data_IF_573716953761
#
_entry.id   IF_573716953761
#
_cell.length_a   1.000
_cell.length_b   1.000
_cell.length_c   1.000
_cell.angle_alpha   90.00
_cell.angle_beta   90.00
_cell.angle_gamma   90.00
#
_symmetry.space_group_name_H-M   'P 1'
#
loop_
_entity.id
_entity.type
_entity.pdbx_description
1 polymer ?
#
# COMPACT_ATOMS: atom_id res chain seq x y z
N UNK A 1 20.13 -0.54 -9.89
CA UNK A 1 20.38 -1.57 -9.16
C UNK A 1 19.47 -2.93 -9.10
N UNK A 2 19.73 -3.92 -9.15
CA UNK A 2 18.85 -5.49 -9.22
C UNK A 2 17.58 -5.17 -8.39
N UNK A 3 17.57 -4.63 -7.08
CA UNK A 3 16.69 -4.73 -6.19
C UNK A 3 16.87 -3.28 -5.33
N UNK A 4 15.92 -2.85 -4.66
CA UNK A 4 16.01 -1.53 -3.59
C UNK A 4 15.25 -2.20 -2.27
N UNK A 5 15.69 -1.92 -0.98
CA UNK A 5 14.85 -2.45 0.04
C UNK A 5 15.36 -0.91 1.18
N UNK A 6 14.16 -1.03 1.51
CA UNK A 6 13.62 -0.01 2.77
C UNK A 6 12.90 -0.52 3.97
N UNK A 7 13.09 0.53 5.31
CA UNK A 7 11.80 0.53 6.19
C UNK A 7 11.27 1.30 5.59
N UNK A 8 9.95 1.25 6.26
CA UNK A 8 8.77 2.31 5.85
C UNK A 8 8.29 1.92 7.16
N UNK A 9 7.75 3.27 8.02
CA UNK A 9 7.06 3.11 8.79
C UNK A 9 6.31 4.31 8.70
N UNK A 10 4.70 3.74 8.89
CA UNK A 10 3.54 4.95 9.19
C UNK A 10 3.19 5.13 10.70
N UNK A 11 3.02 6.00 11.01
CA UNK A 11 2.08 6.05 12.86
C UNK A 11 0.66 6.02 11.90
N UNK A 12 -0.11 6.07 12.83
CA UNK A 12 -1.57 5.34 13.07
C UNK A 12 -2.89 6.99 12.33
N UNK A 13 -2.00 7.77 12.98
CA UNK A 13 -2.55 9.23 11.62
C UNK A 13 -1.86 9.44 10.82
N UNK A 14 -1.32 8.87 9.92
CA UNK A 14 -0.67 9.00 8.62
C UNK A 14 -1.29 7.66 7.57
N UNK A 15 -0.95 8.32 6.15
CA UNK A 15 -1.37 7.20 5.39
C UNK A 15 0.08 6.99 4.45
N UNK A 16 -0.16 6.21 3.75
CA UNK A 16 0.73 5.76 2.16
C UNK A 16 -0.12 6.46 1.45
N UNK A 17 0.25 7.80 0.30
CA UNK A 17 -0.99 8.25 -0.94
C UNK A 17 -0.94 7.57 -1.75
N UNK A 18 -2.24 7.18 -2.51
CA UNK A 18 -2.29 6.21 -3.51
C UNK A 18 -0.75 6.46 -4.18
N UNK A 19 -0.31 5.74 -5.03
CA UNK A 19 0.81 6.00 -6.10
C UNK A 19 1.04 4.42 -7.13
N UNK A 20 2.07 4.87 -7.62
CA UNK A 20 1.92 3.59 -8.82
C UNK A 20 3.76 3.40 -9.31
N UNK A 21 3.69 2.10 -9.17
CA UNK A 21 5.74 2.02 -9.76
C UNK A 21 5.52 1.19 -10.93
N UNK A 22 6.85 0.20 -11.44
CA UNK A 22 6.30 -0.13 -12.68
C UNK A 22 7.15 -1.61 -12.54
N UNK A 23 7.21 -1.64 -10.95
CA UNK A 23 8.22 -2.38 -10.41
C UNK A 23 7.33 -3.31 -9.62
N UNK A 24 7.63 -4.93 -9.16
CA UNK A 24 6.50 -5.29 -8.05
C UNK A 24 7.70 -4.83 -6.83
N UNK A 25 6.34 -4.79 -6.01
CA UNK A 25 6.99 -4.32 -4.62
C UNK A 25 6.33 -5.36 -3.66
N UNK A 26 7.19 -6.14 -2.84
CA UNK A 26 7.15 -6.86 -1.94
C UNK A 26 7.39 -6.10 -0.33
N UNK A 27 6.34 -6.27 0.29
CA UNK A 27 5.98 -5.99 1.63
C UNK A 27 6.26 -6.89 2.57
N UNK A 28 6.97 -6.58 3.59
CA UNK A 28 7.10 -7.62 5.06
C UNK A 28 6.82 -6.78 6.69
N UNK A 29 5.77 -7.50 7.20
CA UNK A 29 5.31 -6.98 8.32
C UNK A 29 6.32 -7.00 8.98
N UNK A 30 6.90 -5.85 10.25
CA UNK A 30 8.03 -6.08 11.11
C UNK A 30 7.20 -6.35 12.59
N UNK A 31 6.44 -4.93 12.50
CA UNK A 31 5.69 -4.44 14.37
C UNK A 31 4.73 -3.60 14.32
N UNK A 32 4.29 -3.32 15.44
CA UNK A 32 3.18 -2.22 15.42
C UNK A 32 1.44 -2.81 15.19
N UNK A 33 0.67 -1.88 14.73
CA UNK A 33 -0.39 -2.48 14.35
C UNK A 33 -0.63 -2.84 13.14
N UNK A 34 -1.60 -4.03 12.45
CA UNK A 34 -2.01 -4.11 11.06
C UNK A 34 -1.75 -2.74 10.09
N UNK A 35 -1.54 -3.40 9.32
CA UNK A 35 -1.49 -2.38 7.82
C UNK A 35 -2.11 -3.05 6.75
N UNK A 36 -3.43 -2.04 6.35
CA UNK A 36 -4.18 -2.34 4.77
C UNK A 36 -3.67 -1.81 3.62
N UNK A 37 -3.32 -2.51 3.05
CA UNK A 37 -2.96 -2.13 1.48
C UNK A 37 -3.82 -2.21 0.52
N UNK A 38 -4.34 -1.47 0.04
CA UNK A 38 -5.03 -1.04 -0.67
C UNK A 38 -4.89 -1.06 -2.44
N UNK A 39 -5.36 -2.23 -3.52
CA UNK A 39 -4.92 -1.86 -4.77
C UNK A 39 -5.76 -1.67 -5.36
N UNK A 40 -5.96 -0.51 -6.65
CA UNK A 40 -6.86 -0.74 -7.80
C UNK A 40 -5.64 -1.60 -8.91
N UNK A 41 -5.46 -2.34 -9.73
CA UNK A 41 -4.95 -2.43 -10.68
C UNK A 41 -5.79 -2.15 -12.05
N UNK A 42 -4.87 -2.04 -13.11
CA UNK A 42 -5.49 -1.88 -14.24
C UNK A 42 -6.74 -2.29 -14.91
N UNK A 43 -6.62 -3.94 -14.73
CA UNK A 43 -7.58 -4.90 -15.68
C UNK A 43 -7.74 -5.85 -14.70
N UNK A 44 -7.92 -5.72 -13.25
CA UNK A 44 -8.43 -6.52 -12.17
C UNK A 44 -9.47 -6.11 -11.39
N UNK A 45 -10.25 -6.75 -10.95
CA UNK A 45 -11.12 -5.60 -9.13
C UNK A 45 -10.14 -5.25 -8.51
N UNK A 46 -10.52 -3.81 -7.91
CA UNK A 46 -9.94 -3.35 -6.90
C UNK A 46 -9.93 -4.62 -5.48
N UNK A 47 -8.98 -4.46 -4.70
CA UNK A 47 -8.82 -5.73 -3.39
C UNK A 47 -7.68 -5.15 -2.90
N UNK A 48 -7.44 -5.34 -1.44
CA UNK A 48 -6.69 -5.25 -0.46
C UNK A 48 -6.23 -6.68 0.50
N UNK A 49 -5.35 -6.59 0.90
CA UNK A 49 -4.47 -6.98 2.08
C UNK A 49 -4.24 -6.52 3.25
N UNK A 50 -4.06 -7.03 4.75
CA UNK A 50 -3.71 -6.70 5.66
C UNK A 50 -2.69 -7.23 6.15
N UNK A 51 -1.18 -6.27 6.21
CA UNK A 51 -0.12 -7.18 7.25
C UNK A 51 -0.31 -6.89 8.15
N UNK A 52 0.05 -7.91 8.69
CA UNK A 52 -0.01 -8.52 10.52
C UNK A 52 0.34 -9.67 10.88
N UNK A 53 0.20 -9.77 12.29
CA UNK A 53 0.44 -11.62 12.75
C UNK A 53 -0.46 -12.00 12.58
N UNK A 54 -1.90 -11.54 12.90
CA UNK A 54 -3.42 -12.58 13.46
C UNK A 54 -3.65 -13.24 12.02
N UNK A 55 -2.97 -14.30 11.08
CA UNK A 55 -2.93 -14.99 10.17
C UNK A 55 -4.38 -15.74 10.61
N UNK A 56 -4.59 -16.13 11.37
CA UNK A 56 -5.83 -16.76 11.63
C UNK A 56 -7.44 -15.70 10.98
N UNK A 57 -7.52 -14.75 11.23
CA UNK A 57 -8.24 -13.41 10.83
C UNK A 57 -7.68 -12.94 9.58
N UNK A 58 -6.80 -13.68 8.58
CA UNK A 58 -6.89 -13.37 7.65
C UNK A 58 -5.52 -12.43 7.13
N UNK A 59 -4.71 -11.74 8.86
CA UNK A 59 -3.45 -10.97 7.98
C UNK A 59 -2.12 -12.17 7.58
N UNK A 60 -1.57 -11.31 6.98
CA UNK A 60 -0.49 -12.03 6.49
C UNK A 60 0.91 -11.29 6.41
N UNK A 61 2.10 -11.82 6.52
CA UNK A 61 3.44 -11.54 7.27
C UNK A 61 3.77 -10.96 5.95
N UNK A 62 3.84 -11.13 4.81
CA UNK A 62 4.02 -10.90 3.32
C UNK A 62 3.17 -10.72 2.26
N UNK A 63 3.04 -9.79 1.69
CA UNK A 63 2.50 -9.74 0.07
C UNK A 63 3.01 -8.96 -1.03
N UNK A 64 2.72 -9.16 -2.18
CA UNK A 64 3.25 -8.20 -3.25
C UNK A 64 2.28 -7.47 -3.71
N UNK A 65 2.46 -6.38 -3.97
CA UNK A 65 1.76 -5.24 -4.80
C UNK A 65 2.17 -5.53 -6.56
N UNK A 66 1.42 -6.43 -7.05
CA UNK A 66 2.02 -6.00 -8.79
C UNK A 66 2.23 -4.96 -9.45
N UNK A 67 3.44 -4.69 -10.09
CA UNK A 67 3.87 -3.61 -11.28
C UNK A 67 2.96 -3.28 -11.67
N UNK A 68 2.83 -1.58 -11.75
CA UNK A 68 1.72 -1.07 -12.70
C UNK A 68 0.27 -0.77 -12.18
N UNK A 69 0.24 -1.29 -10.74
CA UNK A 69 -1.04 -1.07 -9.83
C UNK A 69 -1.00 0.13 -9.35
N UNK A 70 -1.87 0.87 -9.15
CA UNK A 70 -2.73 1.75 -8.04
C UNK A 70 -2.63 1.33 -6.59
N UNK A 71 -1.86 1.75 -5.96
CA UNK A 71 -2.00 1.13 -4.40
C UNK A 71 -1.65 2.12 -3.15
N UNK A 72 -2.19 1.94 -1.86
CA UNK A 72 -1.95 3.11 -0.47
C UNK A 72 -2.20 2.00 0.20
N UNK A 73 -1.66 2.92 1.07
CA UNK A 73 -1.76 2.08 3.01
C UNK A 73 -2.25 2.84 4.20
N UNK A 74 -3.06 2.45 4.83
CA UNK A 74 -3.52 2.82 5.98
C UNK A 74 -3.35 2.04 7.28
N UNK A 75 -2.88 2.27 8.01
CA UNK A 75 -2.64 1.66 9.58
C UNK A 75 -4.26 1.20 10.18
N UNK A 76 -4.41 0.50 10.61
CA UNK A 76 -5.44 0.02 11.42
C UNK A 76 -5.15 0.74 12.91
N UNK A 77 -6.50 1.03 13.28
CA UNK A 77 -6.68 1.97 14.45
C UNK A 77 -6.49 3.30 14.31
N UNK A 78 -7.20 4.38 13.57
CA UNK A 78 -6.39 5.40 13.10
C UNK A 78 -6.58 6.39 14.34
N UNK A 79 -7.73 6.22 14.96
CA UNK A 79 -7.73 7.14 16.49
C UNK A 79 -7.26 6.71 17.82
N UNK A 80 -5.94 5.84 17.87
CA UNK A 80 -5.08 5.47 18.36
C UNK A 80 -3.94 5.74 18.26
N UNK A 81 -2.57 5.81 19.39
CA UNK A 81 -1.17 6.51 19.03
C UNK A 81 -1.41 4.57 18.60
N UNK A 82 -0.03 4.92 17.54
CA UNK A 82 0.49 3.54 16.97
C UNK A 82 1.64 3.84 15.87
N UNK A 83 1.87 2.30 15.54
CA UNK A 83 2.55 2.94 14.36
C UNK A 83 2.44 0.98 13.71
N UNK A 84 3.11 1.36 12.29
CA UNK A 84 3.33 0.15 11.36
C UNK A 84 4.20 0.22 10.97
N UNK A 85 5.39 -0.91 11.13
CA UNK A 85 7.13 -0.87 10.47
C UNK A 85 6.97 -2.02 9.68
N UNK A 86 6.87 -1.84 8.62
CA UNK A 86 6.99 -2.96 7.29
C UNK A 86 8.88 -2.55 6.81
N UNK A 87 8.76 -4.08 5.84
CA UNK A 87 10.12 -3.50 5.07
C UNK A 87 9.21 -3.50 3.57
N UNK A 88 9.89 -3.05 2.26
CA UNK A 88 9.39 -2.44 1.13
C UNK A 88 10.81 -3.04 0.68
N UNK A 89 10.66 -4.49 -0.81
CA UNK A 89 11.62 -4.36 -1.53
C UNK A 89 10.89 -4.39 -3.09
N UNK A 90 11.55 -3.71 -3.62
CA UNK A 90 11.06 -3.23 -5.45
C UNK A 90 12.16 -4.08 -5.88
N UNK A 91 11.71 -4.97 -6.95
CA UNK A 91 12.70 -5.58 -7.86
C UNK A 91 11.77 -5.27 -9.48
N UNK A 92 12.54 -4.85 -10.44
CA UNK A 92 13.64 -3.98 -10.80
C UNK A 92 14.12 -2.97 -9.70
N UNK A 93 15.14 -2.58 -9.02
CA UNK A 93 15.19 -1.60 -8.21
C UNK A 93 14.69 0.00 -7.98
N UNK A 94 14.02 0.66 -7.19
CA UNK A 94 13.21 1.99 -7.34
C UNK A 94 13.67 2.87 -7.89
N UNK A 95 13.50 3.99 -8.05
CA UNK A 95 13.87 4.69 -8.98
C UNK A 95 12.95 5.94 -8.59
N UNK A 96 12.87 7.40 -8.53
CA UNK A 96 12.05 8.03 -8.08
C UNK A 96 11.21 8.60 -9.09
N UNK A 97 11.75 8.52 -10.44
CA UNK A 97 11.36 9.00 -11.72
C UNK A 97 9.92 8.51 -12.17
N UNK A 98 10.03 7.36 -12.19
CA UNK A 98 9.27 5.82 -11.89
C UNK A 98 8.28 5.75 -10.58
N UNK A 99 8.20 6.84 -9.68
CA UNK A 99 7.17 7.09 -8.76
C UNK A 99 5.90 8.49 -9.38
N UNK A 100 4.37 7.36 -9.15
CA UNK A 100 3.74 8.41 -9.96
C UNK A 100 2.53 8.50 -8.43
N UNK A 101 1.85 9.45 -8.56
CA UNK A 101 0.60 9.93 -7.23
C UNK A 101 -0.36 10.21 -8.04
N UNK A 102 -1.56 9.43 -7.93
CA UNK A 102 -2.92 9.25 -7.90
C UNK A 102 -3.48 11.31 -7.95
N UNK A 103 -3.80 11.17 -9.37
CA UNK A 103 -4.99 12.62 -8.80
C UNK A 103 -6.92 12.15 -8.62
N UNK A 104 -6.93 12.46 -7.94
CA UNK A 104 -8.53 11.99 -6.80
C UNK A 104 -9.54 11.71 -7.80
N UNK A 105 -9.53 12.84 -8.63
CA UNK A 105 -10.54 13.10 -10.29
C UNK A 105 -10.93 11.84 -10.57
N UNK A 106 -9.64 11.39 -11.34
CA UNK A 106 -9.53 10.58 -12.57
C UNK A 106 -9.34 8.85 -11.67
N UNK A 107 -9.29 9.14 -10.39
CA UNK A 107 -9.25 7.36 -9.90
C UNK A 107 -10.58 7.50 -9.38
N UNK A 108 -11.76 8.14 -9.02
CA UNK A 108 -13.05 8.34 -8.62
C UNK A 108 -13.72 7.92 -10.19
N UNK A 109 -13.64 8.91 -10.50
CA UNK A 109 -14.16 8.26 -12.17
C UNK A 109 -13.73 6.70 -12.59
N UNK A 110 -13.05 6.23 -12.49
CA UNK A 110 -12.14 4.92 -12.70
C UNK A 110 -13.05 3.91 -11.68
N UNK A 111 -13.01 4.32 -10.53
CA UNK A 111 -13.57 3.20 -9.26
C UNK A 111 -14.60 3.64 -7.69
N UNK A 112 -15.59 4.33 -9.14
CA UNK A 112 -16.72 5.13 -8.26
C UNK A 112 -16.99 4.40 -6.95
N UNK A 113 -17.16 3.56 -6.76
CA UNK A 113 -17.87 2.28 -5.58
C UNK A 113 -16.60 2.64 -4.63
N UNK A 114 -15.25 2.51 -4.68
CA UNK A 114 -14.50 2.76 -4.06
C UNK A 114 -13.93 4.21 -3.41
N UNK A 115 -14.74 5.06 -3.22
CA UNK A 115 -14.75 6.15 -3.24
C UNK A 115 -14.32 6.93 -1.71
N UNK A 116 -14.74 6.09 -1.22
CA UNK A 116 -14.25 6.78 0.50
C UNK A 116 -12.59 6.07 0.44
N UNK A 117 -12.57 5.21 0.34
CA UNK A 117 -10.62 4.64 0.43
C UNK A 117 -9.71 5.82 -0.95
N UNK A 118 -10.70 6.06 -1.68
CA UNK A 118 -9.47 6.81 -2.76
C UNK A 118 -9.77 8.29 -2.12
N UNK A 119 -10.61 8.64 -1.38
CA UNK A 119 -10.69 10.15 -0.86
C UNK A 119 -10.00 10.19 0.50
N UNK A 120 -9.67 8.86 1.48
CA UNK A 120 -8.77 8.82 1.89
C UNK A 120 -7.52 8.90 1.88
N UNK A 121 -7.03 8.23 0.33
CA UNK A 121 -5.57 8.53 0.29
C UNK A 121 -4.79 9.08 -1.08
N UNK A 122 -5.99 9.96 -1.51
CA UNK A 122 -5.38 11.11 -2.08
C UNK A 122 -5.83 12.60 -1.52
#
# INVERSE_FOLDING_TARGET
AWATSIFYLLKNTERSRLHRIPSDELWFYHAGNPLTVHLFPENSRPSSFTLGLATDNGEVLQETVPAGSWFGALPEYPDREGYSLVSCVVAPGFEFRDLFFACREPMLEKFPEHRRIIELLT
#
